data_IF_068581447871
#
_entry.id   IF_068581447871
#
_cell.length_a   1.000
_cell.length_b   1.000
_cell.length_c   1.000
_cell.angle_alpha   90.00
_cell.angle_beta   90.00
_cell.angle_gamma   90.00
#
_symmetry.space_group_name_H-M   'P 1'
#
loop_
_entity.id
_entity.type
_entity.pdbx_description
1 polymer ?
#
# COMPACT_ATOMS: atom_id res chain seq x y z
N UNK A 1 -28.43 -13.88 61.77
CA UNK A 1 -27.22 -13.25 61.18
C UNK A 1 -26.42 -14.05 60.07
N UNK A 2 -26.38 -15.65 60.25
CA UNK A 2 -25.20 -16.92 59.17
C UNK A 2 -26.44 -16.47 57.88
N UNK A 3 -27.39 -16.30 57.71
CA UNK A 3 -28.41 -16.79 56.63
C UNK A 3 -28.30 -15.26 55.32
N UNK A 4 -28.21 -14.12 56.54
CA UNK A 4 -27.85 -13.03 55.54
C UNK A 4 -26.47 -12.80 55.06
N UNK A 5 -25.37 -13.37 55.13
CA UNK A 5 -23.82 -13.11 54.98
C UNK A 5 -23.74 -14.39 53.80
N UNK A 6 -24.50 -15.66 53.35
CA UNK A 6 -24.69 -16.71 52.56
C UNK A 6 -25.47 -16.09 51.53
N UNK A 7 -26.44 -15.52 51.64
CA UNK A 7 -27.52 -14.62 50.54
C UNK A 7 -26.58 -13.62 49.79
N UNK A 8 -25.68 -12.94 50.35
CA UNK A 8 -24.80 -11.92 49.64
C UNK A 8 -23.47 -12.09 49.37
N UNK A 9 -22.85 -13.79 49.74
CA UNK A 9 -22.21 -14.20 49.23
C UNK A 9 -22.38 -14.85 47.60
N UNK A 10 -23.65 -15.41 47.63
CA UNK A 10 -24.37 -16.42 46.36
C UNK A 10 -24.48 -15.00 45.23
N UNK A 11 -24.88 -13.52 45.93
CA UNK A 11 -25.11 -12.46 44.98
C UNK A 11 -23.82 -12.07 44.55
N UNK A 12 -23.12 -11.69 45.19
CA UNK A 12 -21.70 -11.69 44.74
C UNK A 12 -20.97 -12.40 43.62
N UNK A 13 -21.25 -13.39 44.15
CA UNK A 13 -20.47 -14.53 43.07
C UNK A 13 -21.07 -14.55 41.56
N UNK A 14 -22.50 -14.78 41.81
CA UNK A 14 -23.75 -14.46 40.48
C UNK A 14 -23.24 -13.09 39.50
N UNK A 15 -23.22 -12.03 40.57
CA UNK A 15 -22.89 -11.09 39.48
C UNK A 15 -21.47 -10.65 38.85
N UNK A 16 -19.95 -12.11 39.81
CA UNK A 16 -18.64 -12.14 39.46
C UNK A 16 -18.97 -13.09 38.14
N UNK A 17 -19.78 -13.92 37.76
CA UNK A 17 -20.10 -14.84 37.19
C UNK A 17 -20.41 -14.22 35.54
N UNK A 18 -21.59 -13.27 36.12
CA UNK A 18 -22.04 -12.64 34.67
C UNK A 18 -21.01 -11.73 34.17
N UNK A 19 -19.86 -11.08 34.57
CA UNK A 19 -18.99 -10.14 34.26
C UNK A 19 -17.71 -11.00 33.33
N UNK A 20 -17.69 -12.25 33.27
CA UNK A 20 -16.78 -13.16 32.27
C UNK A 20 -17.28 -13.34 31.10
N UNK A 21 -18.60 -13.50 30.95
CA UNK A 21 -19.20 -13.44 29.41
C UNK A 21 -18.39 -13.06 28.32
N UNK A 22 -17.44 -14.03 27.57
CA UNK A 22 -16.78 -13.31 26.29
C UNK A 22 -17.83 -12.42 25.67
N UNK A 23 -17.53 -11.15 25.76
CA UNK A 23 -18.19 -10.60 24.52
C UNK A 23 -17.55 -10.97 23.04
N UNK A 24 -18.80 -12.03 22.16
CA UNK A 24 -18.11 -12.40 21.03
C UNK A 24 -17.93 -10.85 20.13
N UNK A 25 -16.56 -10.74 20.02
CA UNK A 25 -16.37 -10.23 19.00
C UNK A 25 -16.76 -10.78 17.87
N UNK A 26 -18.27 -9.84 16.81
CA UNK A 26 -18.40 -10.42 15.96
C UNK A 26 -17.11 -10.52 14.77
N UNK A 27 -17.04 -11.56 14.57
CA UNK A 27 -15.83 -11.78 13.23
C UNK A 27 -16.37 -10.92 11.81
N UNK A 28 -15.58 -10.40 11.57
CA UNK A 28 -16.04 -9.62 10.14
C UNK A 28 -16.38 -10.69 9.00
N UNK A 29 -17.13 -10.31 8.75
CA UNK A 29 -17.68 -11.88 7.06
C UNK A 29 -17.29 -10.37 5.96
N UNK A 30 -17.47 -10.91 4.97
CA UNK A 30 -17.29 -10.53 3.69
C UNK A 30 -18.60 -9.58 3.14
N UNK A 31 -19.13 -10.07 3.72
CA UNK A 31 -21.03 -8.99 3.78
C UNK A 31 -20.77 -8.09 3.90
N UNK A 32 -20.02 -7.76 5.57
CA UNK A 32 -20.04 -6.40 6.07
C UNK A 32 -18.88 -5.52 5.25
N UNK A 33 -18.46 -5.95 3.92
CA UNK A 33 -17.32 -4.69 3.54
C UNK A 33 -17.86 -4.62 1.97
N UNK A 34 -17.83 -3.85 1.47
CA UNK A 34 -18.46 -3.14 0.52
C UNK A 34 -17.47 -3.16 -0.82
N UNK A 35 -16.12 -3.10 -0.44
CA UNK A 35 -14.85 -3.48 -1.52
C UNK A 35 -14.97 -4.73 -2.26
N UNK A 36 -15.00 -4.73 -3.36
CA UNK A 36 -14.78 -5.59 -3.98
C UNK A 36 -13.94 -7.12 -3.72
N UNK A 37 -12.61 -6.18 -3.34
CA UNK A 37 -11.50 -7.28 -2.73
C UNK A 37 -11.13 -6.67 -1.90
N UNK A 38 -10.67 -7.66 -0.76
CA UNK A 38 -9.77 -7.12 0.20
C UNK A 38 -8.99 -7.95 0.94
N UNK A 39 -7.94 -7.83 1.67
CA UNK A 39 -6.85 -8.87 2.12
C UNK A 39 -6.53 -7.68 3.43
N UNK A 40 -6.52 -8.22 4.22
CA UNK A 40 -5.85 -8.18 5.87
C UNK A 40 -4.50 -9.03 6.42
N UNK A 41 -3.26 -8.65 6.21
CA UNK A 41 -2.56 -9.37 6.67
C UNK A 41 -1.87 -8.87 8.38
N UNK A 42 -1.15 -9.52 8.68
CA UNK A 42 -0.40 -9.75 10.01
C UNK A 42 0.88 -8.99 9.42
N UNK A 43 1.31 -7.38 9.92
CA UNK A 43 2.57 -7.26 9.01
C UNK A 43 3.96 -7.98 9.57
N UNK A 44 4.23 -8.50 10.77
CA UNK A 44 5.51 -8.98 11.30
C UNK A 44 5.78 -10.30 10.88
N UNK A 45 4.55 -11.42 10.45
CA UNK A 45 4.18 -12.62 10.27
C UNK A 45 3.87 -12.85 8.40
N UNK A 46 3.03 -12.26 7.87
CA UNK A 46 2.53 -12.25 6.67
C UNK A 46 1.23 -13.10 6.62
N UNK A 47 1.06 -13.17 7.87
CA UNK A 47 -0.32 -14.49 7.99
C UNK A 47 -1.34 -13.61 7.34
N UNK A 48 -2.08 -14.16 6.43
CA UNK A 48 -2.96 -13.53 6.63
C UNK A 48 -4.55 -13.74 7.03
N UNK A 49 -4.78 -12.88 7.79
CA UNK A 49 -6.19 -13.19 8.99
C UNK A 49 -7.78 -12.40 8.26
N UNK A 50 -7.84 -12.01 7.35
CA UNK A 50 -9.04 -12.41 6.20
C UNK A 50 -8.94 -11.68 4.70
N UNK A 51 -9.22 -12.36 4.31
CA UNK A 51 -9.34 -12.38 2.74
C UNK A 51 -10.90 -12.31 2.00
N UNK A 52 -10.98 -11.68 1.02
CA UNK A 52 -11.90 -11.29 0.22
C UNK A 52 -11.71 -11.30 -1.63
N UNK A 53 -12.37 -11.95 -2.43
CA UNK A 53 -11.81 -12.21 -3.61
C UNK A 53 -10.03 -11.98 -3.96
N UNK A 54 -9.13 -11.87 -2.73
CA UNK A 54 -8.15 -11.57 -3.40
C UNK A 54 -7.11 -11.91 -4.16
N UNK A 55 -7.89 -13.08 -4.62
CA UNK A 55 -6.74 -13.07 -6.02
C UNK A 55 -7.53 -13.21 -7.59
N UNK A 56 -8.14 -12.28 -7.04
CA UNK A 56 -9.21 -11.36 -8.68
C UNK A 56 -8.46 -10.87 -9.11
N UNK A 57 -8.26 -10.93 -10.53
CA UNK A 57 -7.36 -10.00 -11.23
C UNK A 57 -8.59 -8.64 -11.32
N UNK A 58 -7.52 -7.83 -11.28
CA UNK A 58 -8.37 -6.15 -10.78
C UNK A 58 -7.13 -5.01 -11.64
N UNK A 59 -7.70 -4.36 -12.29
CA UNK A 59 -6.66 -3.22 -12.13
C UNK A 59 -6.44 -2.36 -10.67
N UNK A 60 -5.76 -2.12 -10.23
CA UNK A 60 -5.13 -1.62 -9.02
C UNK A 60 -4.88 0.06 -8.89
N UNK A 61 -5.53 0.70 -10.07
CA UNK A 61 -4.86 2.35 -10.16
C UNK A 61 -3.74 2.45 -9.75
N UNK A 62 -3.34 3.60 -8.37
CA UNK A 62 -2.67 4.43 -8.19
C UNK A 62 -1.71 3.42 -6.80
N UNK A 63 -2.18 1.97 -7.10
CA UNK A 63 -1.32 1.04 -6.02
C UNK A 63 -0.35 0.83 -6.92
N UNK A 64 -0.17 0.92 -8.02
CA UNK A 64 0.94 1.11 -9.33
C UNK A 64 1.81 1.49 -8.96
N UNK A 65 2.06 2.33 -7.76
CA UNK A 65 3.10 3.13 -7.64
C UNK A 65 3.78 2.59 -6.32
N UNK A 66 2.95 1.80 -5.75
CA UNK A 66 3.98 0.96 -4.50
C UNK A 66 5.21 0.34 -5.24
N UNK A 67 5.00 -0.39 -6.22
CA UNK A 67 6.22 -1.12 -7.10
C UNK A 67 6.95 0.01 -7.40
N UNK A 68 6.69 1.07 -8.33
CA UNK A 68 7.11 2.22 -9.05
C UNK A 68 8.59 2.48 -7.63
N UNK A 69 7.82 3.04 -6.72
CA UNK A 69 8.33 3.34 -5.21
C UNK A 69 9.26 1.87 -4.69
N UNK A 70 9.20 1.20 -4.78
CA UNK A 70 9.76 0.01 -4.33
C UNK A 70 11.43 0.28 -5.05
N UNK A 71 11.02 -0.06 -6.24
CA UNK A 71 12.07 0.52 -7.22
C UNK A 71 12.97 1.59 -6.87
N UNK A 72 12.45 2.31 -7.09
CA UNK A 72 13.09 3.56 -6.40
C UNK A 72 14.08 3.75 -5.29
N UNK A 73 13.12 3.00 -4.37
CA UNK A 73 13.82 2.77 -3.08
C UNK A 73 15.30 1.79 -3.09
N UNK A 74 14.82 1.09 -3.94
CA UNK A 74 15.63 -0.36 -4.35
C UNK A 74 17.16 0.31 -4.72
N UNK A 75 17.28 1.24 -5.57
CA UNK A 75 17.82 1.92 -6.72
C UNK A 75 18.71 3.22 -5.68
N UNK A 76 17.78 3.48 -4.70
CA UNK A 76 18.69 4.24 -3.38
C UNK A 76 19.37 3.57 -2.54
N UNK A 77 18.74 2.46 -2.20
CA UNK A 77 20.19 1.36 -1.48
C UNK A 77 20.96 1.04 -1.87
N UNK A 78 20.97 0.59 -3.16
CA UNK A 78 22.18 0.15 -4.15
C UNK A 78 22.99 1.44 -4.70
N UNK A 79 22.88 2.76 -4.26
CA UNK A 79 23.45 3.61 -4.65
C UNK A 79 23.50 3.90 -6.14
N UNK A 80 22.35 3.31 -6.77
CA UNK A 80 22.27 4.42 -8.47
C UNK A 80 21.65 5.43 -8.17
N UNK A 81 21.11 5.94 -7.49
CA UNK A 81 20.34 7.35 -6.92
C UNK A 81 20.50 7.54 -5.81
N UNK A 82 20.28 9.12 -5.50
CA UNK A 82 20.16 9.96 -3.86
C UNK A 82 18.72 10.48 -3.89
N UNK A 83 18.66 11.01 -3.19
CA UNK A 83 17.22 12.15 -2.58
C UNK A 83 17.52 13.14 -3.06
N UNK A 84 18.80 13.61 -2.86
CA UNK A 84 19.18 14.68 -3.50
C UNK A 84 19.58 15.26 -5.02
N UNK A 85 19.73 13.80 -5.88
CA UNK A 85 19.51 14.15 -6.90
C UNK A 85 18.37 14.79 -7.88
N UNK A 86 18.58 16.07 -8.42
CA UNK A 86 17.89 16.57 -10.11
C UNK A 86 17.49 15.83 -10.71
N UNK A 87 15.92 15.82 -10.98
CA UNK A 87 15.44 14.86 -11.31
C UNK A 87 14.65 15.92 -12.67
N UNK A 88 14.55 15.90 -14.17
CA UNK A 88 13.89 16.48 -14.91
C UNK A 88 13.03 16.01 -15.27
N UNK A 89 11.71 16.39 -15.47
CA UNK A 89 10.29 16.08 -15.94
C UNK A 89 10.82 16.38 -17.74
N UNK A 90 10.86 15.20 -18.32
CA UNK A 90 10.27 15.24 -19.74
C UNK A 90 8.88 16.05 -20.20
N UNK A 91 8.38 15.79 -21.54
CA UNK A 91 7.58 15.76 -22.06
C UNK A 91 6.77 14.85 -22.11
N UNK A 92 7.17 14.05 -21.94
CA UNK A 92 6.49 12.55 -21.36
C UNK A 92 5.76 12.84 -19.86
N UNK A 93 6.33 12.74 -19.33
CA UNK A 93 5.80 12.87 -18.28
C UNK A 93 5.59 14.49 -17.64
N UNK A 94 5.37 15.16 -18.56
CA UNK A 94 4.84 16.71 -18.15
C UNK A 94 3.34 16.11 -19.02
N UNK A 95 3.58 15.05 -19.50
CA UNK A 95 1.73 14.98 -20.60
C UNK A 95 1.52 14.31 -19.57
N UNK A 96 0.99 13.81 -18.34
CA UNK A 96 0.14 12.78 -17.91
C UNK A 96 -0.73 13.72 -17.28
N UNK A 97 -1.74 12.55 -17.25
CA UNK A 97 -3.07 13.22 -17.15
C UNK A 97 -3.21 12.30 -15.48
N UNK A 98 -4.37 12.74 -15.01
CA UNK A 98 -5.07 12.59 -13.49
C UNK A 98 -4.30 12.82 -12.27
N UNK A 99 -3.97 12.69 -11.48
CA UNK A 99 -3.48 13.39 -10.09
C UNK A 99 -2.22 13.88 -10.61
N UNK A 100 -1.51 14.73 -10.60
CA UNK A 100 -0.61 15.77 -10.94
C UNK A 100 -0.36 16.68 -10.12
N UNK A 101 1.26 17.00 -10.11
CA UNK A 101 1.73 18.21 -9.91
C UNK A 101 1.80 19.54 -10.59
N UNK A 102 1.43 18.93 -11.72
CA UNK A 102 1.53 19.68 -12.63
C UNK A 102 2.79 20.58 -13.48
N UNK A 103 4.46 19.73 -13.85
CA UNK A 103 5.46 19.45 -13.87
C UNK A 103 5.39 20.47 -15.55
N UNK A 104 5.99 20.96 -15.77
CA UNK A 104 6.27 21.61 -16.85
C UNK A 104 7.53 21.36 -17.39
N UNK A 105 7.53 20.68 -18.69
CA UNK A 105 9.27 20.10 -19.73
C UNK A 105 9.78 20.70 -18.82
N UNK A 106 10.88 20.11 -18.91
CA UNK A 106 12.56 20.61 -18.38
C UNK A 106 12.40 21.24 -16.93
N UNK A 107 11.21 21.12 -16.24
CA UNK A 107 11.31 21.47 -14.96
C UNK A 107 11.97 20.56 -14.18
N UNK A 108 12.47 20.71 -13.07
CA UNK A 108 13.75 20.32 -12.02
C UNK A 108 13.06 20.39 -10.41
N UNK A 109 13.32 19.00 -10.66
CA UNK A 109 12.95 18.72 -8.82
C UNK A 109 14.02 17.77 -7.94
N UNK A 110 13.97 18.29 -6.78
CA UNK A 110 14.60 16.97 -6.19
C UNK A 110 14.43 15.43 -6.20
N UNK A 111 14.78 14.29 -6.08
CA UNK A 111 13.59 12.62 -6.20
C UNK A 111 13.21 13.01 -4.67
N UNK A 112 13.47 13.56 -3.83
CA UNK A 112 12.92 13.65 -2.10
C UNK A 112 11.95 14.10 -2.29
N UNK A 113 11.94 15.12 -3.40
CA UNK A 113 10.36 15.82 -3.75
C UNK A 113 9.60 15.45 -4.56
N UNK A 114 9.98 14.64 -5.30
CA UNK A 114 9.49 13.52 -6.45
C UNK A 114 8.96 12.97 -5.84
N UNK A 115 9.43 11.74 -5.31
CA UNK A 115 8.94 10.71 -4.05
C UNK A 115 7.86 11.08 -3.33
N UNK A 116 8.10 12.12 -2.70
CA UNK A 116 6.84 12.80 -1.91
C UNK A 116 5.89 13.18 -2.81
N UNK A 117 5.76 13.68 -3.30
CA UNK A 117 5.00 14.18 -4.47
C UNK A 117 4.16 13.10 -5.15
N UNK A 118 4.73 11.78 -5.11
CA UNK A 118 4.15 10.37 -6.24
C UNK A 118 3.58 9.77 -4.66
N UNK A 119 3.97 10.08 -3.38
CA UNK A 119 3.27 9.63 -2.21
C UNK A 119 1.95 9.83 -1.67
N UNK A 120 2.03 11.47 -1.45
CA UNK A 120 1.38 12.65 -1.18
C UNK A 120 0.22 12.92 -2.01
N UNK A 121 0.58 13.04 -3.49
CA UNK A 121 -0.45 13.79 -4.39
C UNK A 121 -0.85 12.36 -5.11
N UNK A 122 0.01 11.33 -5.06
CA UNK A 122 -0.39 10.55 -5.88
C UNK A 122 -0.43 10.62 -7.48
N UNK A 123 1.09 11.79 -7.31
CA UNK A 123 1.34 12.72 -8.51
C UNK A 123 1.97 11.53 -9.85
N UNK A 124 1.15 11.18 -11.18
CA UNK A 124 1.60 10.67 -12.41
C UNK A 124 2.99 10.93 -12.59
N UNK A 125 2.79 12.53 -13.20
CA UNK A 125 3.88 13.14 -13.66
C UNK A 125 4.75 12.82 -12.88
N UNK A 126 5.39 13.13 -11.80
CA UNK A 126 6.51 12.48 -10.67
C UNK A 126 7.08 11.33 -10.74
N UNK A 127 6.12 10.17 -10.92
CA UNK A 127 6.40 8.79 -10.87
C UNK A 127 6.75 8.42 -12.40
N UNK A 128 5.97 9.34 -13.30
CA UNK A 128 7.14 8.87 -14.65
C UNK A 128 8.51 9.77 -14.59
N UNK A 129 8.57 10.68 -13.93
CA UNK A 129 9.66 11.55 -14.21
C UNK A 129 10.95 10.78 -13.40
N UNK A 130 10.79 10.05 -12.43
CA UNK A 130 11.59 9.09 -11.29
C UNK A 130 11.82 7.77 -11.81
N UNK A 131 10.72 7.05 -12.75
CA UNK A 131 11.15 6.18 -13.65
C UNK A 131 12.13 5.89 -14.31
N UNK A 132 11.71 7.30 -15.90
CA UNK A 132 12.77 8.18 -16.53
C UNK A 132 14.25 8.10 -16.07
N UNK A 133 14.14 8.92 -15.09
CA UNK A 133 15.64 8.85 -14.30
C UNK A 133 16.48 7.90 -14.46
N UNK A 134 15.55 6.66 -13.75
CA UNK A 134 16.15 5.54 -13.20
C UNK A 134 16.62 4.48 -14.80
N UNK A 135 15.99 4.77 -16.05
CA UNK A 135 15.54 3.60 -16.83
C UNK A 135 15.75 4.22 -17.95
N UNK A 136 15.76 5.54 -17.85
CA UNK A 136 15.88 6.34 -19.87
C UNK A 136 14.89 6.37 -19.72
N UNK A 137 13.85 5.80 -20.30
CA UNK A 137 12.50 5.49 -20.49
C UNK A 137 11.16 4.89 -19.19
N UNK A 138 9.52 5.50 -19.06
CA UNK A 138 9.15 4.31 -18.55
C UNK A 138 8.51 3.12 -19.11
N UNK A 139 8.72 2.97 -20.58
CA UNK A 139 8.73 1.77 -21.13
C UNK A 139 9.83 0.84 -20.41
N UNK A 140 11.59 1.60 -20.16
CA UNK A 140 12.56 0.13 -19.32
C UNK A 140 11.95 -0.04 -18.29
N UNK A 141 11.20 1.01 -17.76
CA UNK A 141 11.31 1.33 -16.19
C UNK A 141 9.95 0.05 -15.87
N UNK A 142 8.84 0.08 -16.57
CA UNK A 142 7.99 -1.28 -16.75
C UNK A 142 8.47 -2.51 -16.80
N UNK A 143 9.33 -2.46 -17.72
CA UNK A 143 10.16 -4.13 -17.75
C UNK A 143 10.76 -4.40 -16.47
N UNK A 144 11.36 -3.44 -15.89
CA UNK A 144 11.97 -4.00 -14.52
C UNK A 144 10.65 -4.34 -13.29
N UNK A 145 9.67 -3.24 -13.80
CA UNK A 145 8.64 -4.03 -12.71
C UNK A 145 8.24 -4.58 -12.62
N UNK A 146 8.02 -5.32 -14.09
CA UNK A 146 7.54 -6.71 -14.61
C UNK A 146 8.75 -7.69 -14.09
N UNK A 147 10.07 -7.40 -14.34
CA UNK A 147 10.79 -8.27 -13.87
C UNK A 147 10.64 -8.89 -12.04
N UNK A 148 10.91 -7.66 -11.43
CA UNK A 148 10.66 -7.33 -10.05
C UNK A 148 9.61 -7.90 -9.71
N UNK A 149 8.57 -7.89 -10.16
CA UNK A 149 6.89 -8.82 -10.07
C UNK A 149 7.28 -10.30 -9.97
N UNK A 150 7.91 -10.98 -11.01
CA UNK A 150 8.37 -12.55 -11.41
C UNK A 150 9.08 -13.06 -10.36
N UNK A 151 10.05 -11.62 -9.36
CA UNK A 151 11.53 -12.25 -8.20
C UNK A 151 10.30 -12.41 -7.06
N UNK A 152 9.47 -11.43 -6.59
CA UNK A 152 8.39 -11.40 -5.65
C UNK A 152 7.44 -12.49 -6.03
N UNK A 153 7.53 -13.33 -6.44
CA UNK A 153 6.41 -14.68 -6.41
C UNK A 153 5.06 -14.05 -7.30
N UNK A 154 4.48 -12.71 -7.71
CA UNK A 154 3.49 -12.22 -8.22
C UNK A 154 2.91 -12.61 -9.21
N UNK A 155 2.76 -14.05 -9.74
CA UNK A 155 2.44 -14.90 -10.87
C UNK A 155 1.54 -14.10 -12.01
N UNK A 156 0.44 -13.14 -11.62
CA UNK A 156 -0.90 -13.41 -12.14
C UNK A 156 -0.65 -11.47 -12.17
N UNK A 157 0.53 -10.82 -11.81
CA UNK A 157 0.49 -9.59 -11.67
C UNK A 157 1.08 -9.18 -12.83
N UNK A 158 0.64 -8.07 -13.92
CA UNK A 158 1.26 -7.30 -15.00
C UNK A 158 1.16 -6.22 -14.75
N UNK A 159 2.73 -5.47 -15.11
CA UNK A 159 2.29 -4.02 -14.86
C UNK A 159 2.64 -3.10 -16.56
N UNK A 160 1.98 -2.32 -16.80
CA UNK A 160 1.69 -1.21 -18.46
C UNK A 160 2.42 -0.09 -18.20
N UNK A 161 2.18 0.39 -16.95
CA UNK A 161 2.85 1.90 -16.90
C UNK A 161 3.07 1.77 -14.57
N UNK A 162 4.16 2.86 -15.01
CA UNK A 162 4.63 3.10 -13.39
C UNK A 162 3.46 3.97 -12.70
N UNK A 163 2.02 4.52 -12.92
CA UNK A 163 1.67 5.19 -12.13
C UNK A 163 -0.19 4.78 -12.43
#
# INVERSE_FOLDING_TARGET
MKFWKRALCLGLGALLAASTLPVAAGALSEEDLTAPSAVLMEASTGKVLFEKNSHEVRACASITKVMTLLLVMEAIDQGRMSLTDTITASEHASSMGGSDIWLEPGETMSADDMVKATVVASANDAAVALAEHLEGTEEAFVQKMNQRAAELGMKDTVFKNCN
#
